data_IF_423612423222
#
_entry.id   IF_423612423222
#
_cell.length_a   1.000
_cell.length_b   1.000
_cell.length_c   1.000
_cell.angle_alpha   90.00
_cell.angle_beta   90.00
_cell.angle_gamma   90.00
#
_symmetry.space_group_name_H-M   'P 1'
#
loop_
_entity.id
_entity.type
_entity.pdbx_description
1 polymer ?
#
# COMPACT_ATOMS: atom_id res chain seq x y z
N UNK A 1 20.49 20.05 1.11
CA UNK A 1 20.54 19.99 -0.46
C UNK A 1 19.09 19.80 -0.46
N UNK A 2 18.17 20.80 -0.97
CA UNK A 2 16.98 21.14 -1.48
C UNK A 2 16.87 19.50 -3.09
N UNK A 3 16.45 18.23 -2.69
CA UNK A 3 16.67 17.27 -3.52
C UNK A 3 15.66 18.31 -4.81
N UNK A 4 15.62 17.92 -5.83
CA UNK A 4 14.80 18.69 -7.15
C UNK A 4 13.54 17.51 -6.97
N UNK A 5 12.12 17.79 -7.08
CA UNK A 5 11.17 16.44 -7.11
C UNK A 5 11.80 15.82 -8.32
N UNK A 6 11.38 14.26 -8.91
CA UNK A 6 11.62 13.75 -9.72
C UNK A 6 10.67 14.26 -10.85
N UNK A 7 11.26 14.09 -11.99
CA UNK A 7 10.30 14.45 -13.35
C UNK A 7 9.81 15.78 -13.56
N UNK A 8 10.75 16.54 -12.76
CA UNK A 8 10.26 18.29 -12.76
C UNK A 8 10.74 18.52 -14.26
N UNK A 9 11.26 17.78 -14.92
CA UNK A 9 11.49 18.00 -16.94
C UNK A 9 10.30 17.27 -17.67
N UNK A 10 9.48 16.22 -17.21
CA UNK A 10 8.32 15.98 -17.92
C UNK A 10 7.50 16.41 -17.34
N UNK A 11 7.16 16.65 -16.44
CA UNK A 11 5.40 17.54 -15.95
C UNK A 11 5.64 18.42 -14.87
N UNK A 12 4.72 19.04 -15.24
CA UNK A 12 4.48 20.14 -13.69
C UNK A 12 4.69 19.48 -12.37
N UNK A 13 4.90 19.99 -11.37
CA UNK A 13 4.54 19.42 -10.12
C UNK A 13 3.98 20.55 -9.37
N UNK A 14 2.65 19.68 -8.60
CA UNK A 14 2.37 19.80 -7.36
C UNK A 14 2.69 19.49 -6.18
N UNK A 15 2.67 20.67 -5.30
CA UNK A 15 3.07 20.23 -3.62
C UNK A 15 1.51 20.36 -3.00
N UNK A 16 0.80 19.44 -2.20
CA UNK A 16 -0.20 19.15 -1.73
C UNK A 16 -0.16 19.05 0.05
N UNK A 17 -0.67 19.50 0.66
CA UNK A 17 -0.41 19.82 2.26
C UNK A 17 -1.21 19.17 2.57
N UNK A 18 -1.20 17.71 3.18
CA UNK A 18 -2.17 16.69 3.94
C UNK A 18 -2.05 17.17 5.10
N UNK A 19 -3.47 17.48 6.19
CA UNK A 19 -3.46 16.83 7.68
C UNK A 19 -4.35 15.35 7.57
N UNK A 20 -3.14 14.62 8.10
CA UNK A 20 -3.69 13.22 8.81
C UNK A 20 -3.38 13.03 10.02
N UNK A 21 -4.28 12.55 10.73
CA UNK A 21 -4.11 12.96 12.52
C UNK A 21 -3.15 13.66 12.77
N UNK A 22 -2.33 13.21 13.74
CA UNK A 22 -1.26 14.67 14.09
C UNK A 22 -0.49 15.12 13.28
N UNK A 23 -0.33 14.82 12.04
CA UNK A 23 0.78 15.05 11.43
C UNK A 23 0.30 15.69 9.92
N UNK A 24 1.29 17.07 9.57
CA UNK A 24 0.84 17.63 7.64
C UNK A 24 2.18 17.02 7.31
N UNK A 25 1.21 16.27 5.94
CA UNK A 25 2.18 15.31 5.42
C UNK A 25 2.48 16.54 4.17
N UNK A 26 3.27 16.58 3.34
CA UNK A 26 3.89 17.40 2.04
C UNK A 26 4.29 16.13 1.10
N UNK A 27 3.25 16.38 0.16
CA UNK A 27 2.81 15.39 -1.44
C UNK A 27 3.07 15.98 -2.13
N UNK A 28 3.97 15.81 -3.23
CA UNK A 28 4.22 16.01 -4.28
C UNK A 28 4.15 15.16 -5.20
N UNK A 29 2.63 15.44 -6.11
CA UNK A 29 2.70 14.52 -7.27
C UNK A 29 2.45 15.54 -8.56
N UNK A 30 2.58 14.46 -10.12
CA UNK A 30 2.35 15.58 -10.95
C UNK A 30 1.00 16.28 -10.90
N UNK A 31 1.21 17.42 -11.28
CA UNK A 31 -0.13 18.76 -11.18
C UNK A 31 -1.31 18.06 -11.88
N UNK A 32 -1.16 17.67 -13.02
CA UNK A 32 -2.20 17.45 -13.77
C UNK A 32 -2.17 15.98 -14.31
N UNK A 33 -2.29 14.60 -13.48
CA UNK A 33 -1.81 13.84 -13.44
C UNK A 33 -2.91 12.89 -15.05
N UNK A 34 -3.96 13.44 -15.48
CA UNK A 34 -4.38 12.90 -16.65
C UNK A 34 -3.33 13.00 -18.19
N UNK A 35 -2.73 14.38 -17.79
CA UNK A 35 -1.69 14.00 -19.16
C UNK A 35 -0.97 13.45 -19.07
N UNK A 36 -0.88 12.48 -18.01
CA UNK A 36 0.76 11.14 -18.37
C UNK A 36 -0.57 10.31 -19.35
N UNK A 37 -1.88 10.23 -19.77
CA UNK A 37 -2.55 9.64 -20.27
C UNK A 37 -2.07 9.55 -21.75
N UNK A 38 -1.24 10.53 -22.16
CA UNK A 38 -1.42 11.39 -23.86
C UNK A 38 0.40 10.84 -24.12
N UNK A 39 0.95 10.43 -23.03
CA UNK A 39 2.25 9.99 -23.29
C UNK A 39 2.20 8.64 -23.98
N UNK A 40 3.35 8.48 -25.16
CA UNK A 40 2.96 7.25 -26.21
C UNK A 40 3.23 6.22 -25.22
N UNK A 41 4.52 6.07 -24.45
CA UNK A 41 4.45 5.12 -23.98
C UNK A 41 3.22 4.34 -22.74
N UNK A 42 2.46 5.51 -22.67
CA UNK A 42 1.67 4.93 -21.92
C UNK A 42 0.26 3.53 -22.65
N UNK A 43 0.61 4.59 -23.88
CA UNK A 43 -0.64 3.99 -25.19
C UNK A 43 0.15 2.29 -25.26
N UNK A 44 1.07 2.59 -25.51
CA UNK A 44 1.69 1.11 -25.47
C UNK A 44 2.02 0.25 -24.59
N UNK A 45 2.33 0.68 -23.32
CA UNK A 45 1.73 -0.53 -22.23
C UNK A 45 0.39 -0.78 -21.94
N UNK A 46 -0.16 0.45 -21.99
CA UNK A 46 -2.15 -0.14 -21.92
C UNK A 46 -2.07 -1.44 -23.02
N UNK A 47 -1.84 -1.50 -24.52
CA UNK A 47 -1.36 -2.40 -25.52
C UNK A 47 -1.10 -3.57 -25.40
N UNK A 48 -0.24 -3.79 -24.05
CA UNK A 48 0.65 -4.93 -23.74
C UNK A 48 -0.38 -5.23 -22.59
N UNK A 49 -0.44 -4.49 -21.95
CA UNK A 49 -1.36 -5.76 -20.25
C UNK A 49 -2.42 -4.48 -19.91
N UNK A 50 -2.85 -3.65 -20.25
CA UNK A 50 -3.87 -2.76 -19.88
C UNK A 50 -3.85 -1.83 -19.10
N UNK A 51 -2.07 -1.70 -18.87
CA UNK A 51 -1.63 -0.55 -18.08
C UNK A 51 -2.33 0.98 -18.20
N UNK A 52 -2.56 1.39 -17.18
CA UNK A 52 -2.53 3.16 -16.94
C UNK A 52 -2.30 3.39 -15.42
N UNK A 53 -1.47 4.68 -15.95
CA UNK A 53 -0.94 5.16 -15.05
C UNK A 53 -1.85 5.53 -13.46
N UNK A 54 -2.18 5.09 -12.71
CA UNK A 54 -3.21 5.44 -11.59
C UNK A 54 -2.32 5.92 -10.17
N UNK A 55 -1.07 5.93 -10.37
CA UNK A 55 -0.46 5.93 -9.51
C UNK A 55 -0.18 7.82 -9.21
N UNK A 56 0.22 8.70 -9.66
CA UNK A 56 0.09 10.19 -9.91
C UNK A 56 -1.22 10.51 -8.68
N UNK A 57 -2.42 10.07 -8.84
CA UNK A 57 -3.69 10.26 -8.05
C UNK A 57 -3.56 10.38 -6.57
N UNK A 58 -3.64 11.50 -5.79
CA UNK A 58 -3.93 11.00 -4.55
C UNK A 58 -5.54 10.29 -3.96
N UNK A 59 -5.45 8.78 -3.98
CA UNK A 59 -6.83 8.27 -3.58
C UNK A 59 -7.10 8.28 -2.20
N UNK A 60 -8.40 8.26 -1.91
CA UNK A 60 -9.26 8.84 -0.55
C UNK A 60 -8.71 7.74 0.58
N UNK A 61 -9.02 6.43 0.11
CA UNK A 61 -8.32 5.12 1.36
C UNK A 61 -6.89 5.42 1.41
N UNK A 62 -5.83 5.55 -0.05
CA UNK A 62 -4.84 6.39 1.32
C UNK A 62 -4.79 6.81 2.17
N UNK A 63 -5.44 7.78 1.75
CA UNK A 63 -5.61 8.94 2.74
C UNK A 63 -6.21 8.68 4.22
N UNK A 64 -7.37 7.71 4.53
CA UNK A 64 -7.52 7.34 5.28
C UNK A 64 -7.22 5.99 6.01
N UNK A 65 -5.95 5.18 5.15
CA UNK A 65 -5.34 4.38 5.49
C UNK A 65 -4.10 4.80 6.41
N UNK A 66 -3.70 5.94 6.07
CA UNK A 66 -2.66 6.79 6.57
C UNK A 66 -3.17 6.92 8.20
N UNK A 67 -4.04 7.37 7.99
CA UNK A 67 -5.19 8.12 8.81
C UNK A 67 -4.86 7.13 10.46
N UNK A 68 -5.15 5.57 9.56
CA UNK A 68 -5.55 5.02 10.71
C UNK A 68 -4.56 4.31 11.16
N UNK A 69 -3.18 3.70 10.52
CA UNK A 69 -2.02 4.00 10.76
C UNK A 69 -1.49 4.64 11.44
N UNK A 70 -1.62 6.03 11.59
CA UNK A 70 -1.12 7.25 12.70
C UNK A 70 -1.88 7.07 14.17
N UNK A 71 -3.25 7.16 13.92
CA UNK A 71 -4.17 7.02 15.40
C UNK A 71 -4.50 5.92 15.62
N UNK A 72 -4.55 4.52 15.37
CA UNK A 72 -5.78 3.16 15.64
C UNK A 72 -4.39 2.73 16.98
N UNK A 73 -5.06 2.32 18.07
CA UNK A 73 -4.51 1.63 18.69
C UNK A 73 -3.81 0.52 18.36
N UNK A 74 -4.66 -0.33 17.23
CA UNK A 74 -4.28 -1.86 16.72
C UNK A 74 -3.88 -1.60 15.60
N UNK A 75 -2.74 -0.18 15.31
CA UNK A 75 -2.01 -0.25 14.45
C UNK A 75 -0.64 -1.52 14.67
N UNK A 76 -0.29 -2.13 14.06
CA UNK A 76 0.59 -2.80 13.87
C UNK A 76 2.05 -2.02 14.01
N UNK A 77 2.11 -0.82 14.27
CA UNK A 77 3.10 0.28 14.19
C UNK A 77 2.90 0.66 16.05
N UNK A 78 1.32 0.70 16.60
CA UNK A 78 1.18 1.20 17.74
C UNK A 78 1.76 -0.01 18.59
N UNK A 79 1.67 -1.38 18.30
CA UNK A 79 1.78 -2.59 19.25
C UNK A 79 3.36 -3.13 19.08
N UNK A 80 4.18 -3.27 18.16
CA UNK A 80 5.79 -3.01 17.90
C UNK A 80 6.47 -3.03 18.71
N UNK A 81 6.83 -4.34 19.60
CA UNK A 81 7.79 -4.01 20.71
C UNK A 81 9.02 -3.60 20.26
N UNK A 82 10.01 -2.62 21.17
CA UNK A 82 11.19 -2.05 20.60
C UNK A 82 12.09 -3.60 21.19
N UNK A 83 11.85 -4.11 21.73
CA UNK A 83 12.86 -4.98 22.32
C UNK A 83 12.97 -6.46 21.42
N UNK A 84 12.43 -7.01 20.12
CA UNK A 84 12.76 -7.82 19.45
C UNK A 84 14.09 -7.30 18.65
N UNK A 85 15.00 -8.80 18.70
CA UNK A 85 16.28 -8.65 17.98
C UNK A 85 16.33 -8.53 16.60
N UNK A 86 15.07 -8.45 15.57
CA UNK A 86 15.05 -8.24 14.54
C UNK A 86 14.02 -7.18 14.54
N UNK A 87 14.54 -5.91 13.88
CA UNK A 87 13.05 -4.84 13.52
C UNK A 87 12.30 -5.52 12.38
N UNK A 88 10.81 -5.31 12.86
CA UNK A 88 10.19 -5.72 11.57
C UNK A 88 9.92 -4.98 10.97
N UNK A 89 9.82 -5.43 9.41
CA UNK A 89 9.63 -4.84 8.23
C UNK A 89 8.22 -4.65 7.42
N UNK A 90 7.81 -3.92 7.14
CA UNK A 90 6.68 -3.43 6.32
C UNK A 90 7.25 -3.27 4.86
N UNK A 91 5.95 -3.54 4.00
CA UNK A 91 6.44 -3.16 2.78
C UNK A 91 4.55 -3.04 1.91
N UNK A 92 4.91 -1.71 1.52
CA UNK A 92 4.08 -1.13 0.59
C UNK A 92 3.93 -1.57 -0.76
N UNK A 93 2.15 -2.08 -1.45
CA UNK A 93 2.27 -2.91 -2.41
C UNK A 93 1.38 -1.54 -3.38
N UNK A 94 2.11 -1.44 -4.65
CA UNK A 94 1.48 -0.33 -4.96
C UNK A 94 1.44 1.00 -5.12
N UNK A 95 2.68 1.36 -4.48
CA UNK A 95 2.83 2.49 -2.90
C UNK A 95 2.17 4.19 -3.99
N UNK A 96 2.21 4.15 -5.47
CA UNK A 96 2.16 5.18 -6.28
C UNK A 96 3.04 6.34 -5.29
N UNK A 97 2.37 6.82 -4.82
CA UNK A 97 2.88 8.48 -3.95
C UNK A 97 3.65 7.96 -2.65
N UNK A 98 3.33 6.90 -2.22
CA UNK A 98 3.92 6.65 -0.88
C UNK A 98 3.27 7.28 0.47
N UNK A 99 1.96 7.77 0.52
CA UNK A 99 1.27 8.06 1.51
C UNK A 99 1.36 7.15 2.75
N UNK A 100 0.36 5.94 2.78
CA UNK A 100 0.52 4.94 3.38
C UNK A 100 1.53 4.19 3.92
N UNK A 101 2.77 3.79 3.07
CA UNK A 101 4.14 3.88 3.60
C UNK A 101 4.57 5.05 4.71
N UNK A 102 4.57 6.20 3.94
CA UNK A 102 5.30 7.43 4.75
C UNK A 102 4.54 7.04 6.75
N UNK A 103 3.17 7.16 6.56
CA UNK A 103 2.33 7.51 7.48
C UNK A 103 3.44 5.95 8.83
N UNK A 104 3.41 4.62 7.94
CA UNK A 104 4.25 3.76 8.60
C UNK A 104 5.84 3.96 9.04
N UNK A 105 6.53 4.85 8.34
CA UNK A 105 7.42 5.12 8.59
C UNK A 105 7.56 6.37 9.36
N UNK A 106 6.43 7.14 9.62
CA UNK A 106 6.77 8.10 10.56
C UNK A 106 6.28 7.75 12.17
N UNK A 107 5.96 6.27 12.27
CA UNK A 107 5.69 5.01 13.17
C UNK A 107 6.98 4.90 13.63
N UNK A 108 7.73 4.70 12.92
CA UNK A 108 9.08 3.97 13.15
C UNK A 108 9.32 2.82 12.81
N UNK A 109 8.79 1.91 11.84
CA UNK A 109 8.52 1.06 10.76
C UNK A 109 9.97 1.20 9.42
N UNK A 110 11.02 0.49 9.25
CA UNK A 110 11.11 0.52 8.17
C UNK A 110 10.62 -0.15 6.83
N UNK A 111 10.15 0.48 5.92
CA UNK A 111 8.87 0.39 4.76
C UNK A 111 10.05 0.03 3.60
N UNK A 112 9.35 -0.83 2.54
CA UNK A 112 9.92 -0.92 1.15
C UNK A 112 8.58 -0.81 0.30
N UNK A 113 8.74 0.37 0.22
CA UNK A 113 7.95 0.89 -1.34
C UNK A 113 8.04 0.34 -2.66
N UNK A 114 6.76 -0.42 -3.01
CA UNK A 114 7.21 -0.78 -4.23
C UNK A 114 5.51 -0.76 -4.96
N UNK A 115 6.17 -0.67 -6.72
CA UNK A 115 5.17 -0.16 -7.66
C UNK A 115 5.56 -1.03 -8.97
N UNK A 116 4.69 -1.16 -9.72
CA UNK A 116 4.51 -1.51 -11.16
C UNK A 116 5.65 0.06 -12.38
N UNK A 117 5.19 0.61 -11.69
CA UNK A 117 6.16 1.81 -12.07
C UNK A 117 6.90 2.44 -11.70
N UNK A 118 7.84 2.67 -12.13
CA UNK A 118 9.26 3.13 -11.40
C UNK A 118 9.28 4.70 -11.29
N UNK A 119 8.38 5.31 -11.68
CA UNK A 119 8.22 6.75 -11.69
C UNK A 119 7.43 7.03 -10.43
N UNK A 120 6.57 6.20 -9.79
CA UNK A 120 5.91 6.01 -8.66
C UNK A 120 6.73 6.06 -7.81
N UNK A 121 7.71 5.23 -7.98
CA UNK A 121 8.79 4.83 -6.69
C UNK A 121 9.70 5.80 -6.42
N UNK A 122 9.89 6.57 -7.51
CA UNK A 122 10.85 7.88 -7.81
C UNK A 122 9.97 8.93 -6.38
N UNK A 123 8.90 8.81 -6.82
CA UNK A 123 7.82 10.13 -6.03
C UNK A 123 7.73 9.65 -4.77
N UNK A 124 7.44 8.31 -4.50
CA UNK A 124 7.32 7.93 -2.61
C UNK A 124 8.98 8.13 -2.43
N UNK A 125 9.94 8.11 -3.03
CA UNK A 125 11.04 7.88 -2.24
C UNK A 125 11.75 9.42 -1.87
N UNK A 126 11.08 10.68 -3.10
CA UNK A 126 10.99 11.97 -3.13
C UNK A 126 10.30 12.20 -1.54
N UNK A 127 8.94 12.03 -1.66
CA UNK A 127 8.21 12.18 -0.58
C UNK A 127 8.50 12.11 0.69
N UNK A 128 8.89 10.71 0.92
CA UNK A 128 9.49 10.28 2.02
C UNK A 128 10.75 10.84 2.88
N UNK A 129 11.41 11.92 1.60
CA UNK A 129 12.19 12.88 2.26
C UNK A 129 11.70 13.58 2.33
N UNK A 130 10.80 14.53 2.06
CA UNK A 130 10.35 15.48 1.92
C UNK A 130 9.64 15.83 3.38
N UNK A 131 8.94 14.60 3.53
CA UNK A 131 8.24 14.28 5.09
C UNK A 131 9.67 14.09 6.32
N UNK A 132 11.06 14.27 6.50
CA UNK A 132 11.89 13.59 6.74
C UNK A 132 12.32 12.38 7.42
N UNK A 133 11.61 11.17 6.88
CA UNK A 133 11.64 10.33 6.99
C UNK A 133 13.29 9.71 7.18
N UNK A 134 14.06 9.18 8.13
CA UNK A 134 15.43 8.89 7.88
C UNK A 134 15.26 7.59 6.61
N UNK A 135 16.29 7.90 6.24
CA UNK A 135 16.53 7.10 4.89
C UNK A 135 16.91 5.74 5.56
N UNK A 136 17.24 5.14 6.54
CA UNK A 136 17.48 3.62 6.86
C UNK A 136 15.85 3.18 7.15
N UNK A 137 14.72 3.80 7.15
CA UNK A 137 13.38 3.45 7.40
C UNK A 137 13.24 3.36 5.57
N UNK A 138 13.64 3.85 4.40
CA UNK A 138 13.35 3.77 3.11
C UNK A 138 14.27 3.35 1.98
N UNK A 139 13.44 2.06 1.83
CA UNK A 139 13.80 1.25 0.59
C UNK A 139 12.77 0.82 -0.44
N UNK A 140 12.97 1.35 -1.65
CA UNK A 140 12.12 1.33 -2.80
C UNK A 140 13.04 0.26 -3.73
N UNK A 141 11.91 -0.42 -4.45
CA UNK A 141 12.08 -1.69 -5.23
C UNK A 141 10.77 -1.22 -6.88
N UNK A 142 10.93 -1.17 -7.51
CA UNK A 142 10.36 -1.83 -8.66
C UNK A 142 10.19 -3.50 -9.12
N UNK A 143 8.50 -3.85 -8.55
CA UNK A 143 7.99 -4.41 -8.40
C UNK A 143 6.82 -5.22 -9.53
N UNK A 144 6.47 -5.90 -9.89
CA UNK A 144 5.54 -6.53 -10.74
C UNK A 144 5.15 -8.02 -9.88
N UNK A 145 3.97 -7.90 -9.69
CA UNK A 145 3.24 -8.93 -8.43
C UNK A 145 3.28 -10.33 -9.44
N UNK A 146 3.21 -10.37 -10.60
CA UNK A 146 3.39 -11.63 -11.30
C UNK A 146 5.11 -12.41 -11.34
N UNK A 147 6.01 -11.65 -10.50
CA UNK A 147 7.47 -11.62 -10.11
C UNK A 147 7.44 -10.51 -9.01
N UNK A 148 7.38 -11.36 -7.63
CA UNK A 148 7.38 -10.88 -6.15
C UNK A 148 9.06 -11.11 -6.16
N UNK A 149 9.21 -10.08 -5.46
CA UNK A 149 11.11 -10.07 -5.10
C UNK A 149 10.99 -11.24 -3.88
N UNK A 150 11.84 -11.09 -3.60
CA UNK A 150 12.66 -11.73 -2.34
C UNK A 150 12.46 -10.68 -1.14
N UNK A 151 12.57 -11.87 -0.01
CA UNK A 151 12.04 -11.13 1.27
C UNK A 151 11.00 -11.65 1.72
N UNK A 152 10.86 -10.90 3.16
CA UNK A 152 9.54 -11.47 3.75
C UNK A 152 9.24 -10.14 4.61
N UNK A 153 7.88 -9.63 5.10
CA UNK A 153 7.74 -8.64 6.21
C UNK A 153 6.49 -9.15 6.86
N UNK A 154 6.43 -8.46 7.47
CA UNK A 154 5.41 -8.92 8.92
C UNK A 154 4.18 -7.94 8.67
N UNK A 155 4.18 -6.71 7.97
CA UNK A 155 3.07 -5.92 7.81
C UNK A 155 3.18 -5.41 5.92
N UNK A 156 2.55 -6.00 5.73
CA UNK A 156 2.28 -5.65 4.04
C UNK A 156 0.88 -4.57 4.21
N UNK A 157 0.88 -3.61 3.38
CA UNK A 157 -0.04 -2.46 3.27
C UNK A 157 -0.02 -2.30 1.96
N UNK A 158 -1.71 -1.91 1.00
CA UNK A 158 -1.80 -1.45 0.11
C UNK A 158 -3.09 -0.38 0.41
N UNK A 159 -3.33 0.34 -0.61
CA UNK A 159 -4.40 1.08 -0.71
C UNK A 159 -4.73 1.03 -2.66
N UNK A 160 -6.04 0.92 -2.78
CA UNK A 160 -6.83 1.51 -3.85
C UNK A 160 -6.16 -0.01 -5.23
N UNK A 161 -6.01 -1.27 -4.69
CA UNK A 161 -5.26 -1.86 -5.46
C UNK A 161 -5.97 -2.85 -5.65
N UNK A 162 -7.31 -2.86 -5.70
CA UNK A 162 -8.48 -4.01 -6.23
C UNK A 162 -9.06 -3.57 -6.96
N UNK A 163 -8.88 -2.52 -7.65
CA UNK A 163 -9.66 -2.39 -9.10
C UNK A 163 -9.66 -3.07 -10.31
N UNK A 164 -9.02 -4.05 -10.32
CA UNK A 164 -8.53 -5.06 -11.44
C UNK A 164 -9.19 -6.49 -11.12
N UNK A 165 -10.38 -7.13 -11.41
CA UNK A 165 -10.34 -8.23 -10.37
C UNK A 165 -9.53 -9.90 -11.05
N UNK A 166 -8.78 -8.99 -12.93
CA UNK A 166 -7.69 -10.23 -12.74
C UNK A 166 -7.00 -10.74 -12.38
N UNK A 167 -6.34 -8.71 -11.48
CA UNK A 167 -4.67 -9.19 -10.27
C UNK A 167 -5.30 -9.80 -9.37
N UNK A 168 -6.35 -9.60 -8.73
CA UNK A 168 -6.89 -10.19 -7.60
C UNK A 168 -5.95 -11.45 -6.87
N UNK A 169 -5.63 -12.68 -8.04
CA UNK A 169 -5.27 -14.28 -7.80
C UNK A 169 -3.28 -13.82 -7.58
N UNK A 170 -3.32 -12.77 -8.47
CA UNK A 170 -1.60 -12.74 -8.94
C UNK A 170 -1.40 -11.51 -7.34
N UNK A 171 -2.25 -10.64 -6.56
CA UNK A 171 -2.08 -9.98 -5.88
C UNK A 171 -1.73 -11.05 -4.80
N UNK A 172 -2.54 -11.90 -4.36
CA UNK A 172 -2.86 -13.00 -3.34
C UNK A 172 -1.42 -13.88 -3.19
N UNK A 173 -0.85 -14.09 -4.64
CA UNK A 173 -0.01 -14.65 -4.94
C UNK A 173 1.68 -14.09 -4.43
N UNK A 174 1.69 -12.41 -4.68
CA UNK A 174 2.51 -11.92 -3.78
C UNK A 174 2.46 -11.83 -2.54
N UNK A 175 1.26 -11.19 -2.17
CA UNK A 175 1.10 -11.56 -0.59
C UNK A 175 1.43 -12.90 0.28
N UNK A 176 0.90 -14.21 -0.45
CA UNK A 176 1.54 -15.48 0.01
C UNK A 176 2.97 -15.51 0.02
N UNK A 177 3.53 -14.95 -0.81
CA UNK A 177 5.28 -15.03 -1.44
C UNK A 177 5.53 -14.70 -0.23
N UNK A 178 5.23 -13.41 -0.17
CA UNK A 178 5.98 -12.08 0.57
C UNK A 178 5.93 -11.93 2.42
N UNK A 179 4.69 -12.39 2.51
CA UNK A 179 4.21 -12.08 4.19
C UNK A 179 5.47 -13.51 5.08
N UNK A 180 5.27 -12.57 6.12
CA UNK A 180 5.80 -13.46 7.54
C UNK A 180 4.76 -15.01 7.62
N UNK A 181 5.07 -15.57 8.68
CA UNK A 181 3.37 -17.11 9.00
C UNK A 181 2.66 -16.13 10.11
N UNK A 182 3.36 -15.10 10.55
CA UNK A 182 2.60 -14.22 11.47
C UNK A 182 2.13 -12.97 11.45
N UNK A 183 3.04 -12.60 10.31
CA UNK A 183 2.01 -11.37 8.93
C UNK A 183 0.39 -10.39 9.41
N UNK A 184 0.65 -9.40 9.14
CA UNK A 184 -0.81 -9.29 8.73
C UNK A 184 -0.85 -8.34 7.20
N UNK A 185 -1.75 -8.42 6.77
CA UNK A 185 -1.96 -7.70 5.48
C UNK A 185 -3.32 -6.20 5.63
N UNK A 186 -2.75 -5.07 5.38
CA UNK A 186 -4.13 -4.10 5.54
C UNK A 186 -4.25 -3.58 4.16
N UNK A 187 -5.43 -3.96 3.28
CA UNK A 187 -5.54 -3.32 2.07
C UNK A 187 -6.81 -2.56 2.54
N UNK A 188 -7.30 -1.16 2.02
CA UNK A 188 -7.71 -0.42 1.66
C UNK A 188 -8.37 0.30 0.20
N UNK A 189 -9.80 0.16 0.30
CA UNK A 189 -10.50 0.11 -0.65
C UNK A 189 -11.68 1.54 -1.01
N UNK A 190 -11.72 1.92 -2.05
CA UNK A 190 -13.49 2.59 -1.74
C UNK A 190 -14.27 1.92 -2.16
N UNK A 191 -14.51 1.32 -1.88
CA UNK A 191 -15.82 -0.07 -1.70
C UNK A 191 -16.42 0.00 -3.21
N UNK A 192 -15.33 -0.28 -4.23
CA UNK A 192 -15.08 -0.70 -5.76
C UNK A 192 -16.09 -2.24 -6.02
N UNK A 193 -17.07 -2.02 -6.36
CA UNK A 193 -17.30 -3.25 -7.07
C UNK A 193 -16.60 -4.27 -7.15
N UNK A 194 -15.27 -4.15 -7.93
CA UNK A 194 -14.00 -5.13 -8.06
C UNK A 194 -13.87 -5.44 -6.70
N UNK A 195 -13.46 -4.70 -5.93
CA UNK A 195 -13.05 -5.41 -4.49
C UNK A 195 -13.80 -6.08 -3.71
N UNK A 196 -15.35 -6.00 -3.89
CA UNK A 196 -15.88 -7.16 -3.21
C UNK A 196 -15.71 -8.52 -3.62
N UNK A 197 -15.17 -8.71 -4.39
CA UNK A 197 -14.90 -10.38 -5.12
C UNK A 197 -13.60 -10.52 -4.75
N UNK A 198 -12.78 -9.90 -3.76
CA UNK A 198 -11.58 -10.05 -3.29
C UNK A 198 -11.62 -11.41 -2.40
N UNK A 199 -12.26 -10.76 -1.09
CA UNK A 199 -12.29 -11.45 0.06
C UNK A 199 -12.70 -13.42 0.04
N UNK A 200 -13.69 -13.38 -0.80
CA UNK A 200 -13.98 -14.69 -1.20
C UNK A 200 -12.62 -15.64 -1.66
N UNK A 201 -11.88 -14.80 -2.23
CA UNK A 201 -10.46 -15.34 -3.17
C UNK A 201 -9.51 -15.45 -2.05
N UNK A 202 -9.43 -14.61 -1.37
CA UNK A 202 -8.27 -14.67 -0.16
C UNK A 202 -8.68 -15.79 1.08
N UNK A 203 -10.11 -15.95 1.18
CA UNK A 203 -10.44 -17.33 1.76
C UNK A 203 -9.76 -18.15 1.34
N UNK A 204 -10.10 -18.89 0.13
CA UNK A 204 -10.13 -19.71 -0.64
C UNK A 204 -8.58 -20.34 -0.72
N UNK A 205 -7.70 -18.93 -0.88
CA UNK A 205 -6.18 -19.28 -0.45
C UNK A 205 -5.58 -19.43 0.94
N UNK A 206 -6.36 -19.40 1.77
CA UNK A 206 -5.98 -19.86 3.11
C UNK A 206 -5.59 -18.17 4.10
N UNK A 207 -6.14 -17.48 3.66
CA UNK A 207 -6.76 -15.96 4.78
C UNK A 207 -7.45 -15.84 5.46
N UNK A 208 -7.87 -16.05 6.83
CA UNK A 208 -8.89 -15.20 7.19
C UNK A 208 -8.94 -14.04 7.07
N UNK A 209 -10.06 -13.26 6.76
CA UNK A 209 -10.17 -11.98 5.89
C UNK A 209 -11.22 -11.44 7.04
N UNK A 210 -10.98 -10.46 8.08
CA UNK A 210 -12.19 -8.83 8.37
C UNK A 210 -11.95 -7.90 7.69
N UNK A 211 -13.59 -7.31 7.77
CA UNK A 211 -13.68 -6.01 7.10
C UNK A 211 -14.25 -5.61 8.27
N UNK A 212 -13.25 -4.25 8.25
CA UNK A 212 -13.54 -2.67 9.20
C UNK A 212 -14.11 -1.32 7.99
N UNK A 213 -14.73 -0.45 8.25
CA UNK A 213 -15.18 0.17 7.62
C UNK A 213 -14.07 1.62 8.04
N UNK A 214 -13.45 2.46 7.15
CA UNK A 214 -13.10 3.73 7.34
C UNK A 214 -13.69 4.67 7.16
N UNK A 215 -13.57 5.97 8.52
CA UNK A 215 -14.48 6.63 7.82
C UNK A 215 -13.49 8.13 7.90
N UNK A 216 -13.84 8.75 6.61
CA UNK A 216 -12.65 10.14 6.96
C UNK A 216 -13.87 11.41 5.91
N UNK A 217 -13.46 12.51 6.95
CA UNK A 217 -14.33 13.40 6.71
C UNK A 217 -13.29 14.56 6.12
N UNK A 218 -13.43 14.68 4.63
CA UNK A 218 -12.01 15.78 3.71
C UNK A 218 -12.34 17.13 4.20
N UNK A 219 -11.50 18.03 4.04
CA UNK A 219 -11.34 19.26 3.95
C UNK A 219 -12.79 20.36 3.65
N UNK A 220 -13.13 19.61 2.27
CA UNK A 220 -14.44 20.47 1.98
C UNK A 220 -15.30 19.74 2.70
N UNK A 221 -15.57 19.10 3.86
CA UNK A 221 -16.32 18.82 4.81
C UNK A 221 -17.39 17.25 3.79
N UNK A 222 -16.90 16.73 2.11
CA UNK A 222 -17.50 15.30 2.32
C UNK A 222 -16.83 14.32 2.95
N UNK A 223 -18.06 13.81 3.32
CA UNK A 223 -17.89 12.44 4.27
C UNK A 223 -16.92 10.91 2.98
N UNK A 224 -16.16 10.10 3.07
CA UNK A 224 -15.96 8.96 2.41
C UNK A 224 -15.96 7.85 2.99
N UNK A 225 -16.16 7.05 3.05
CA UNK A 225 -16.13 5.54 3.02
C UNK A 225 -15.27 4.71 2.63
N UNK A 226 -14.27 3.72 3.27
CA UNK A 226 -12.98 3.29 2.87
C UNK A 226 -13.41 2.15 3.48
N UNK A 227 -13.02 0.33 2.50
CA UNK A 227 -13.39 -1.20 3.48
C UNK A 227 -11.44 -0.85 3.97
N UNK A 228 -11.36 -0.96 4.96
CA UNK A 228 -10.25 -1.63 5.11
C UNK A 228 -10.18 -3.65 5.51
N UNK A 229 -9.53 -4.08 4.63
CA UNK A 229 -9.33 -5.29 4.57
C UNK A 229 -8.15 -5.76 5.63
N UNK A 230 -8.47 -6.52 6.28
CA UNK A 230 -7.27 -7.31 7.62
C UNK A 230 -7.47 -8.94 7.32
N UNK A 231 -6.36 -8.82 6.25
CA UNK A 231 -5.57 -10.58 6.06
C UNK A 231 -4.39 -11.15 7.62
N UNK A 232 -4.97 -12.39 7.40
CA UNK A 232 -4.09 -13.43 8.63
C UNK A 232 -3.93 -14.56 7.74
N UNK A 233 -2.85 -15.22 7.75
CA UNK A 233 -2.68 -16.48 7.32
C UNK A 233 -3.73 -17.37 8.35
N UNK A 234 -4.41 -18.38 7.64
CA UNK A 234 -4.46 -19.50 8.26
C UNK A 234 -3.56 -20.48 8.88
N UNK A 235 -3.63 -20.81 10.47
CA UNK A 235 -2.82 -21.92 10.67
C UNK A 235 -3.01 -22.97 10.43
N UNK A 236 -2.31 -24.02 9.49
CA UNK A 236 -2.56 -25.12 8.73
C UNK A 236 -2.14 -26.51 9.76
N UNK A 237 -2.03 -26.22 10.79
CA UNK A 237 -1.68 -26.99 11.95
C UNK A 237 -2.83 -27.37 13.04
N UNK A 238 -3.95 -26.62 12.42
CA UNK A 238 -5.29 -27.64 13.62
C UNK A 238 -6.04 -28.73 12.92
N UNK A 239 -5.77 -29.34 11.68
CA UNK A 239 -6.62 -30.13 11.01
C UNK A 239 -5.55 -32.07 11.00
N UNK A 240 -5.21 -31.80 11.55
CA UNK A 240 -4.70 -33.75 11.59
C UNK A 240 -4.46 -34.26 12.64
N UNK A 241 -4.95 -33.83 13.87
CA UNK A 241 -4.84 -34.92 15.05
C UNK A 241 -6.61 -35.13 15.69
N UNK A 242 -7.22 -36.09 14.90
CA UNK A 242 -8.71 -36.20 15.52
C UNK A 242 -9.23 -37.44 14.34
N UNK A 243 -8.51 -38.26 14.10
CA UNK A 243 -9.43 -39.69 14.01
C UNK A 243 -8.89 -40.84 14.47
N UNK A 244 -8.67 -41.60 15.52
CA UNK A 244 -8.58 -42.77 15.95
C UNK A 244 -9.70 -43.48 15.46
N UNK A 245 -9.97 -44.44 14.55
CA UNK A 245 -10.95 -45.51 13.98
C UNK A 245 -10.43 -46.97 14.98
N UNK A 246 -11.22 -46.72 16.27
CA UNK A 246 -11.48 -48.22 17.22
C UNK A 246 -12.66 -48.61 16.48
#
# INVERSE_FOLDING_TARGET
>A
MTQRPPLQSRYPIRLHRLDIGPHQLEIFAPADPDSLLDDPTVEARYKKDNYLPYWPVIWPSSLMLAEHILCSPDSPAATASKQTIVQPRALELGCGLGIAGIAAALCGWPVTFTDYDPEAIDFAAFNAGCNKIPSHLVETRHMDWRQPMDGKFDWIIASDVLYERRLHGILLDAIDQLLTPNGVVWISDQQRNSAADFPPVAVQRGFRVANSVLKWTGPSGVNSDADLLTLHRTNRSATLSGVTIT
#
